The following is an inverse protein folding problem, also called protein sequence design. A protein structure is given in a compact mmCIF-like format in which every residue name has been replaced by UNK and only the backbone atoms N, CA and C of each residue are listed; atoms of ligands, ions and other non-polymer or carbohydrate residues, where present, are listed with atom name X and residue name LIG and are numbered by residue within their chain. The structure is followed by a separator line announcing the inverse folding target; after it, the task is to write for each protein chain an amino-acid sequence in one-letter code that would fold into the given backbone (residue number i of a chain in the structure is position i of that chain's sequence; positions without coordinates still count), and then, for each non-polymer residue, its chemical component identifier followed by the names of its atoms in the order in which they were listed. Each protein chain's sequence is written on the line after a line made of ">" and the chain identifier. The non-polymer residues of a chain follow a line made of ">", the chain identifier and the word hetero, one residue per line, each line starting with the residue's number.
data_IF_758188185645
#
_entry.id   IF_758188185645
#
_cell.length_a   1.000
_cell.length_b   1.000
_cell.length_c   1.000
_cell.angle_alpha   90.00
_cell.angle_beta   90.00
_cell.angle_gamma   90.00
#
_symmetry.space_group_name_H-M   'P 1'
#
loop_
_entity.id
_entity.type
_entity.pdbx_description
1 polymer ?
#
# COMPACT_ATOMS: atom_id res chain seq x y z
N UNK A 1 -2.90 -1.78 -17.82
CA UNK A 1 -3.88 -3.16 -16.59
C UNK A 1 -4.82 -3.36 -17.78
N UNK A 2 -5.59 -4.96 -17.89
CA UNK A 2 -7.00 -4.94 -18.50
C UNK A 2 -8.13 -4.50 -16.99
N UNK A 3 -9.12 -3.48 -18.09
CA UNK A 3 -10.02 -3.02 -17.48
C UNK A 3 -10.88 -3.92 -16.48
N UNK A 4 -10.78 -4.78 -17.03
CA UNK A 4 -11.86 -6.38 -16.36
C UNK A 4 -11.19 -6.64 -14.98
N UNK A 5 -9.95 -6.45 -14.79
CA UNK A 5 -9.05 -7.00 -13.25
C UNK A 5 -9.59 -5.56 -12.81
N UNK A 6 -9.29 -4.62 -12.89
CA UNK A 6 -10.00 -3.20 -12.06
C UNK A 6 -11.60 -4.04 -11.84
N UNK A 7 -12.15 -3.92 -12.28
CA UNK A 7 -13.85 -4.15 -12.69
C UNK A 7 -14.28 -5.43 -11.36
N UNK A 8 -13.07 -6.42 -11.61
CA UNK A 8 -13.17 -7.38 -10.50
C UNK A 8 -13.07 -7.25 -9.32
N UNK A 9 -11.49 -6.62 -9.37
CA UNK A 9 -11.66 -6.01 -7.77
C UNK A 9 -12.12 -5.02 -6.88
N UNK A 10 -12.91 -4.48 -7.81
CA UNK A 10 -13.94 -3.52 -7.39
C UNK A 10 -14.88 -3.90 -7.06
N UNK A 11 -15.22 -5.29 -7.64
CA UNK A 11 -16.62 -5.93 -7.35
C UNK A 11 -16.11 -7.09 -5.59
N UNK A 12 -14.87 -7.03 -5.88
CA UNK A 12 -14.59 -7.96 -4.67
C UNK A 12 -14.20 -7.19 -3.38
N UNK A 13 -13.99 -5.55 -3.74
CA UNK A 13 -14.20 -5.14 -2.78
C UNK A 13 -15.30 -4.79 -2.27
N UNK A 14 -16.11 -4.69 -2.71
CA UNK A 14 -17.74 -4.36 -2.45
C UNK A 14 -18.47 -5.48 -1.86
N UNK A 15 -18.07 -6.63 -1.95
CA UNK A 15 -18.93 -7.51 -1.60
C UNK A 15 -17.76 -8.60 -0.32
N UNK A 16 -16.41 -7.94 0.08
CA UNK A 16 -15.83 -7.64 0.89
C UNK A 16 -16.25 -7.47 2.10
N UNK A 17 -16.16 -8.02 3.65
CA UNK A 17 -16.74 -7.37 4.78
C UNK A 17 -16.56 -6.10 5.23
N UNK A 18 -17.16 -5.66 5.98
CA UNK A 18 -16.69 -4.04 6.35
C UNK A 18 -15.67 -4.12 7.14
N UNK A 19 -15.09 -5.28 7.86
CA UNK A 19 -13.81 -5.67 9.12
C UNK A 19 -12.53 -5.88 8.06
N UNK A 20 -13.16 -6.10 6.66
CA UNK A 20 -11.71 -6.71 5.77
C UNK A 20 -11.00 -5.95 5.19
N UNK A 21 -9.84 -5.37 5.73
CA UNK A 21 -8.82 -4.71 5.46
C UNK A 21 -8.03 -4.99 4.25
N UNK A 22 -7.94 -6.33 4.19
CA UNK A 22 -7.14 -7.16 3.52
C UNK A 22 -7.18 -6.93 1.94
N UNK A 23 -8.27 -6.88 1.41
CA UNK A 23 -9.30 -7.16 0.19
C UNK A 23 -8.55 -6.09 -0.04
N UNK A 24 -8.98 -4.74 -0.16
CA UNK A 24 -8.84 -3.42 -0.45
C UNK A 24 -7.33 -3.18 -0.59
N UNK A 25 -6.58 -3.64 0.62
CA UNK A 25 -4.80 -3.32 0.74
C UNK A 25 -4.15 -4.33 -0.86
N UNK A 26 -4.78 -5.43 -0.80
CA UNK A 26 -4.23 -6.44 -1.72
C UNK A 26 -4.57 -6.12 -2.88
N UNK A 27 -5.58 -5.61 -3.12
CA UNK A 27 -6.25 -4.96 -4.40
C UNK A 27 -5.43 -3.22 -4.94
N UNK A 28 -5.52 -2.70 -4.19
CA UNK A 28 -4.49 -1.26 -4.19
C UNK A 28 -3.22 -1.70 -4.83
N UNK A 29 -2.74 -2.38 -3.67
CA UNK A 29 -0.85 -2.85 -3.86
C UNK A 29 -0.84 -3.47 -5.17
N UNK A 30 -1.50 -4.44 -5.52
CA UNK A 30 -1.66 -5.27 -6.88
C UNK A 30 -1.72 -4.22 -8.40
N UNK A 31 -2.58 -3.08 -7.41
CA UNK A 31 -3.36 -2.20 -9.11
C UNK A 31 -1.58 -1.06 -8.76
N UNK A 32 -1.38 -0.76 -8.01
CA UNK A 32 0.33 0.39 -7.97
C UNK A 32 1.29 -0.01 -8.48
N UNK A 33 1.20 -1.16 -8.15
CA UNK A 33 2.22 -2.42 -8.73
C UNK A 33 2.48 -3.03 -10.59
N UNK A 34 1.18 -3.15 -10.55
CA UNK A 34 1.09 -3.67 -12.10
C UNK A 34 0.30 -2.58 -12.99
N UNK A 35 0.02 -1.08 -12.36
CA UNK A 35 -0.21 0.00 -13.13
C UNK A 35 0.55 0.89 -13.79
N UNK A 36 0.58 1.22 -15.16
CA UNK A 36 1.73 2.01 -15.81
C UNK A 36 1.46 3.82 -15.44
N UNK A 37 0.47 4.13 -14.59
CA UNK A 37 0.31 5.41 -13.83
C UNK A 37 -1.63 5.89 -13.89
N UNK A 38 -1.79 5.51 -14.58
CA UNK A 38 -3.19 5.64 -14.75
C UNK A 38 -4.42 5.51 -13.94
N UNK A 39 -3.89 3.84 -13.48
CA UNK A 39 -5.43 3.08 -12.05
C UNK A 39 -4.20 3.75 -10.80
N UNK A 40 -3.10 4.55 -10.67
CA UNK A 40 -1.94 4.11 -9.59
C UNK A 40 -3.14 5.14 -8.43
N UNK A 41 -4.03 5.76 -9.29
CA UNK A 41 -4.88 7.07 -8.28
C UNK A 41 -5.82 6.10 -7.25
N UNK A 42 -6.64 5.20 -8.23
CA UNK A 42 -7.63 4.15 -7.67
C UNK A 42 -7.25 3.19 -6.65
N UNK A 43 -5.99 2.86 -7.26
CA UNK A 43 -5.09 2.02 -6.14
C UNK A 43 -4.69 2.41 -4.92
N UNK A 44 -4.43 3.80 -4.80
CA UNK A 44 -4.14 4.24 -3.90
C UNK A 44 -5.23 4.73 -3.02
N UNK A 45 -6.50 4.97 -3.47
CA UNK A 45 -7.45 5.00 -2.74
C UNK A 45 -8.16 3.66 -2.20
N UNK A 46 -7.97 2.41 -2.79
CA UNK A 46 -8.48 1.35 -2.36
C UNK A 46 -7.05 1.06 -0.30
N UNK A 47 -5.53 1.30 -0.75
CA UNK A 47 -5.27 1.35 -0.05
C UNK A 47 -5.24 2.10 1.55
N UNK A 48 -6.05 3.64 1.20
CA UNK A 48 -6.54 4.41 1.92
C UNK A 48 -7.43 4.19 2.82
N UNK A 49 -8.51 3.40 1.73
CA UNK A 49 -9.59 2.86 2.40
C UNK A 49 -9.53 1.57 3.56
N UNK A 50 -8.66 1.15 3.00
CA UNK A 50 -8.20 0.37 4.08
C UNK A 50 -7.55 0.18 5.18
N UNK A 51 -6.67 1.36 5.17
CA UNK A 51 -6.25 2.30 6.49
C UNK A 51 -7.24 2.66 7.52
N UNK A 52 -8.27 3.37 6.67
CA UNK A 52 -9.57 3.41 7.75
C UNK A 52 -9.99 2.76 7.96
N UNK A 53 -10.49 1.45 7.85
CA UNK A 53 -11.24 -0.03 7.96
C UNK A 53 -10.13 -0.58 9.52
N UNK A 54 -8.86 -0.34 8.82
CA UNK A 54 -7.79 -1.34 10.19
C UNK A 54 -6.28 -0.31 9.26
N UNK A 55 -5.84 0.28 10.27
CA UNK A 55 -4.56 0.99 10.15
C UNK A 55 -3.55 0.16 10.71
N UNK A 56 -2.63 -1.20 9.54
CA UNK A 56 -1.77 -1.57 10.20
C UNK A 56 -0.76 -1.68 8.92
N UNK A 57 0.98 -2.21 9.47
CA UNK A 57 1.95 -2.27 9.03
C UNK A 57 1.74 -2.15 7.21
N UNK A 58 0.78 -3.51 7.17
CA UNK A 58 0.73 -3.78 5.58
C UNK A 58 0.11 -3.09 4.50
N UNK A 59 -0.77 -2.00 4.80
CA UNK A 59 -1.38 -1.28 4.28
C UNK A 59 -0.79 0.38 4.14
N UNK A 60 -0.25 0.47 5.40
CA UNK A 60 1.10 1.53 5.58
C UNK A 60 2.48 1.88 4.62
N UNK A 61 2.65 0.48 4.73
CA UNK A 61 3.71 0.00 3.66
C UNK A 61 3.38 -0.41 2.29
N UNK A 62 2.27 -0.96 1.89
CA UNK A 62 1.47 -0.68 0.44
C UNK A 62 1.63 0.91 -0.17
N UNK A 63 1.35 1.77 0.78
CA UNK A 63 1.55 3.37 0.74
C UNK A 63 2.31 3.67 0.11
N UNK A 64 3.53 3.19 1.14
CA UNK A 64 4.51 3.69 0.88
C UNK A 64 5.33 3.85 -0.34
N UNK A 65 5.71 2.26 -0.75
CA UNK A 65 5.38 1.48 -1.55
C UNK A 65 4.85 2.17 -2.87
N UNK A 66 3.94 2.36 -3.19
CA UNK A 66 3.06 3.25 -3.98
C UNK A 66 3.76 4.67 -4.35
N UNK A 67 3.55 5.02 -2.87
CA UNK A 67 4.28 6.97 -3.23
C UNK A 67 6.24 7.27 -3.96
N UNK A 68 6.65 5.60 -3.29
CA UNK A 68 7.93 6.08 -3.75
C UNK A 68 8.19 5.77 -5.52
N UNK A 69 6.76 5.09 -6.06
CA UNK A 69 6.67 4.51 -7.13
C UNK A 69 6.47 5.86 -7.81
N UNK A 70 5.53 7.03 -7.46
CA UNK A 70 4.82 8.33 -7.97
C UNK A 70 5.95 8.98 -7.74
N UNK A 71 7.39 9.17 -7.89
CA UNK A 71 8.22 9.63 -6.92
C UNK A 71 8.18 10.81 -6.18
N UNK A 72 7.08 10.67 -4.91
CA UNK A 72 6.99 11.02 -4.07
C UNK A 72 7.82 10.19 -2.62
N UNK A 73 9.05 10.80 -3.48
CA UNK A 73 9.96 9.85 -2.21
C UNK A 73 10.01 10.47 -0.65
N UNK A 74 9.71 11.86 -0.30
CA UNK A 74 9.71 12.30 0.78
C UNK A 74 8.08 11.75 1.73
N UNK A 75 7.37 11.40 1.21
CA UNK A 75 6.18 11.53 1.55
C UNK A 75 6.03 9.51 1.68
N UNK A 76 6.68 9.27 1.13
CA UNK A 76 7.27 7.62 0.83
C UNK A 76 8.03 6.99 2.18
N UNK A 77 8.99 7.99 2.24
CA UNK A 77 9.24 7.58 3.74
C UNK A 77 8.97 8.03 5.08
N UNK A 78 8.05 9.31 5.18
CA UNK A 78 7.36 9.57 6.08
C UNK A 78 6.52 8.29 6.51
N UNK A 79 5.31 7.67 5.64
CA UNK A 79 4.28 6.95 5.21
C UNK A 79 5.43 5.27 6.24
N UNK A 80 6.32 5.46 5.28
CA UNK A 80 7.07 4.11 5.17
C UNK A 80 7.32 4.11 6.53
N UNK A 81 8.54 5.16 7.92
CA UNK A 81 8.37 5.21 9.20
C UNK A 81 7.47 5.12 10.15
N UNK A 82 6.14 5.37 9.32
CA UNK A 82 5.09 5.33 10.06
C UNK A 82 4.58 3.71 9.75
N UNK A 83 4.49 3.00 9.16
CA UNK A 83 4.25 1.58 8.96
C UNK A 83 5.44 0.96 9.86
N UNK A 84 6.10 1.16 10.25
CA UNK A 84 7.73 0.35 10.78
C UNK A 84 6.72 0.55 12.10
N UNK A 85 6.64 2.16 12.73
CA UNK A 85 6.14 2.18 13.43
C UNK A 85 4.99 1.35 14.17
N UNK A 86 3.65 1.82 13.13
CA UNK A 86 2.55 0.56 13.38
C UNK A 86 2.77 -0.92 13.71
N UNK A 87 3.52 -1.39 12.57
CA UNK A 87 4.48 -2.38 12.89
C UNK A 87 5.16 -2.90 14.27
N UNK A 88 5.40 -2.26 14.85
CA UNK A 88 6.39 -2.61 15.82
C UNK A 88 5.06 -2.62 17.33
N UNK A 89 4.48 -2.00 17.14
CA UNK A 89 3.46 -1.77 18.01
C UNK A 89 2.23 -2.80 17.58
N UNK A 90 2.20 -3.40 16.62
CA UNK A 90 1.30 -4.54 15.82
C UNK A 90 2.24 -6.16 16.25
N UNK A 91 3.28 -5.61 16.72
CA UNK A 91 4.07 -6.66 17.01
C UNK A 91 4.55 -7.60 15.52
N UNK A 92 4.58 -6.96 14.46
CA UNK A 92 4.75 -7.60 13.37
C UNK A 92 6.52 -7.50 12.48
N UNK A 93 6.93 -8.14 11.96
CA UNK A 93 7.92 -7.88 11.63
C UNK A 93 8.43 -7.05 10.72
N UNK A 94 9.11 -6.04 10.75
CA UNK A 94 9.29 -4.76 10.10
C UNK A 94 10.78 -4.73 9.89
N UNK A 95 11.79 -5.97 9.95
CA UNK A 95 13.13 -5.85 9.27
C UNK A 95 13.06 -5.36 8.11
N UNK A 96 12.41 -5.88 7.43
CA UNK A 96 12.51 -6.51 6.12
C UNK A 96 12.24 -5.49 5.42
N UNK A 97 11.56 -4.49 5.88
CA UNK A 97 10.83 -3.39 5.22
C UNK A 97 11.67 -1.92 5.65
N UNK A 98 12.21 -2.16 6.84
CA UNK A 98 13.01 -1.46 7.64
C UNK A 98 14.48 -1.13 6.10
N UNK A 99 15.06 -2.15 6.23
CA UNK A 99 16.01 -2.35 5.43
C UNK A 99 15.68 -1.53 3.95
N UNK A 100 14.52 -1.96 3.53
CA UNK A 100 14.05 -1.69 2.05
C UNK A 100 13.96 0.05 2.33
N UNK A 101 13.41 0.38 3.12
CA UNK A 101 13.43 1.87 3.25
C UNK A 101 14.65 2.36 3.63
N UNK A 102 15.51 2.13 4.44
CA UNK A 102 16.62 2.20 4.07
C UNK A 102 17.49 2.61 2.98
N UNK A 103 17.46 1.34 2.08
CA UNK A 103 18.03 1.35 0.45
C UNK A 103 17.18 2.09 -0.21
N UNK A 104 15.74 2.47 0.05
CA UNK A 104 14.95 3.70 -1.13
C UNK A 104 15.28 5.08 -0.69
N UNK A 105 15.64 4.96 0.62
CA UNK A 105 16.59 6.10 0.79
C UNK A 105 18.15 6.60 0.25
N UNK A 106 18.77 5.52 0.48
CA UNK A 106 19.90 5.41 0.12
C UNK A 106 20.15 6.30 -1.73
N UNK A 107 18.87 5.35 -1.91
CA UNK A 107 18.68 5.42 -3.80
C UNK A 107 19.22 3.55 -4.29
N UNK A 108 19.06 2.53 -3.50
CA UNK A 108 19.78 1.63 -4.20
C UNK A 108 18.75 0.61 -4.87
N UNK A 109 17.38 1.14 -5.14
CA UNK A 109 16.40 0.06 -5.63
C UNK A 109 15.54 1.14 -6.79
#
# INVERSE_FOLDING_TARGET
>A
MNATTLARMRKTISEAKPDDWRTPVQAGNWVTSNSITTDDAEGMAWIEQSIKIKSTFQNLSAKANALYRLGKKEEAFAVGEQAIQQGKTDKVNTAAFEKRLADMKAGKI
#
